data_IF_817605478505
#
_entry.id   IF_817605478505
#
_cell.length_a   1.000
_cell.length_b   1.000
_cell.length_c   1.000
_cell.angle_alpha   90.00
_cell.angle_beta   90.00
_cell.angle_gamma   90.00
#
_symmetry.space_group_name_H-M   'P 1'
#
loop_
_entity.id
_entity.type
_entity.pdbx_description
1 polymer ?
#
# COMPACT_ATOMS: atom_id res chain seq x y z
N UNK A 1 30.51 19.74 -7.32
CA UNK A 1 29.37 19.96 -7.16
C UNK A 1 28.37 20.16 -6.03
N UNK A 2 28.03 20.90 -5.79
CA UNK A 2 27.26 20.89 -4.11
C UNK A 2 25.61 20.12 -4.55
N UNK A 3 25.88 18.64 -3.53
CA UNK A 3 24.96 17.86 -3.63
C UNK A 3 23.96 18.26 -3.38
N UNK A 4 23.58 19.13 -2.81
CA UNK A 4 22.27 20.02 -2.23
C UNK A 4 21.22 20.57 -3.06
N UNK A 5 22.99 21.66 -4.14
CA UNK A 5 22.54 21.99 -5.35
C UNK A 5 21.69 21.15 -6.55
N UNK A 6 22.30 19.84 -6.50
CA UNK A 6 21.66 19.25 -7.68
C UNK A 6 20.16 18.28 -7.18
N UNK A 7 20.31 18.11 -5.59
CA UNK A 7 18.98 17.88 -5.17
C UNK A 7 17.66 18.63 -5.54
N UNK A 8 18.43 20.04 -5.45
CA UNK A 8 16.83 20.94 -5.56
C UNK A 8 16.52 21.02 -7.02
N UNK A 9 17.74 20.78 -8.01
CA UNK A 9 17.22 20.36 -9.48
C UNK A 9 16.45 19.34 -9.91
N UNK A 10 16.08 17.89 -8.82
CA UNK A 10 14.97 16.95 -9.18
C UNK A 10 14.23 16.96 -8.81
N UNK A 11 13.27 16.31 -9.98
CA UNK A 11 12.00 16.24 -10.36
C UNK A 11 10.98 15.43 -9.34
N UNK A 12 9.94 16.38 -9.52
CA UNK A 12 8.62 15.65 -8.16
C UNK A 12 8.14 14.83 -8.50
N UNK A 13 8.77 14.14 -9.67
CA UNK A 13 7.57 12.84 -10.27
C UNK A 13 8.42 11.50 -9.46
N UNK A 14 7.40 10.72 -9.88
CA UNK A 14 7.78 9.45 -9.81
C UNK A 14 9.39 8.74 -10.69
N UNK A 15 10.32 7.82 -9.95
CA UNK A 15 11.60 7.39 -10.58
C UNK A 15 12.69 6.55 -9.22
N UNK A 16 13.65 6.21 -9.36
CA UNK A 16 14.49 6.15 -8.93
C UNK A 16 15.70 6.82 -9.04
N UNK A 17 16.55 6.79 -8.01
CA UNK A 17 17.59 7.77 -7.74
C UNK A 17 18.60 6.89 -7.15
N UNK A 18 19.38 7.52 -7.37
CA UNK A 18 20.92 6.79 -6.77
C UNK A 18 21.69 8.15 -5.94
N UNK A 19 22.96 7.48 -5.13
CA UNK A 19 24.18 8.29 -4.64
C UNK A 19 24.97 7.35 -5.34
N UNK A 20 26.21 8.23 -5.54
CA UNK A 20 27.36 7.57 -6.51
C UNK A 20 28.08 8.31 -6.31
N UNK A 21 29.54 7.34 -5.92
CA UNK A 21 30.92 8.06 -6.83
C UNK A 21 31.39 8.11 -8.01
N UNK A 22 32.60 8.80 -8.08
CA UNK A 22 32.78 8.64 -9.59
C UNK A 22 33.18 7.46 -10.40
N UNK A 23 33.23 6.31 -9.44
CA UNK A 23 33.20 4.40 -9.49
C UNK A 23 32.35 3.88 -9.57
N UNK A 24 31.70 4.21 -8.66
CA UNK A 24 30.69 3.10 -7.64
C UNK A 24 29.04 3.93 -7.35
N UNK A 25 28.04 2.81 -7.74
CA UNK A 25 27.04 3.35 -7.09
C UNK A 25 26.81 2.65 -5.64
N UNK A 26 26.64 3.83 -4.46
CA UNK A 26 26.75 3.47 -2.78
C UNK A 26 25.35 3.21 -2.46
N UNK A 27 24.02 3.49 -3.15
CA UNK A 27 22.83 3.56 -2.75
C UNK A 27 21.76 4.04 -4.13
N UNK A 28 20.90 2.64 -3.80
CA UNK A 28 20.09 2.77 -5.16
C UNK A 28 18.76 3.22 -4.48
N UNK A 29 17.27 3.93 -4.26
CA UNK A 29 15.87 3.89 -3.78
C UNK A 29 15.31 4.27 -4.77
N UNK A 30 13.71 3.64 -4.66
CA UNK A 30 13.03 4.37 -5.68
C UNK A 30 11.91 5.40 -4.84
N UNK A 31 11.24 6.16 -5.55
CA UNK A 31 9.77 7.18 -4.90
C UNK A 31 9.28 7.44 -5.39
N UNK A 32 7.86 7.93 -5.29
CA UNK A 32 7.10 8.63 -5.95
C UNK A 32 7.11 9.84 -6.52
N UNK A 33 8.12 10.34 -5.24
CA UNK A 33 8.47 11.84 -5.65
C UNK A 33 10.07 11.67 -5.09
N UNK A 34 11.11 11.97 -6.19
CA UNK A 34 11.98 11.67 -6.28
C UNK A 34 12.92 13.24 -5.30
N UNK A 35 12.52 14.03 -5.54
CA UNK A 35 13.03 15.61 -4.98
C UNK A 35 12.68 15.02 -3.58
N UNK A 36 11.52 15.12 -2.79
CA UNK A 36 11.27 14.96 -2.03
C UNK A 36 11.95 14.17 -0.68
N UNK A 37 12.71 12.89 -1.43
CA UNK A 37 13.15 11.84 -0.84
C UNK A 37 14.59 11.70 -0.71
N UNK A 38 14.80 12.62 -1.82
CA UNK A 38 16.36 13.05 -1.48
C UNK A 38 16.84 14.25 -0.55
N UNK A 39 15.85 14.79 -0.39
CA UNK A 39 15.84 15.40 1.03
C UNK A 39 15.76 15.03 1.98
N UNK A 40 14.84 14.17 2.43
CA UNK A 40 14.60 13.56 3.24
C UNK A 40 16.05 12.32 3.30
N UNK A 41 16.65 12.37 2.34
CA UNK A 41 17.79 11.35 2.97
C UNK A 41 19.20 12.08 3.68
N UNK A 42 19.32 13.40 3.05
CA UNK A 42 19.87 14.63 3.58
C UNK A 42 19.52 14.95 5.19
N UNK A 43 18.17 15.10 5.53
CA UNK A 43 17.65 15.35 6.97
C UNK A 43 18.11 14.09 7.79
N UNK A 44 17.75 13.13 7.25
CA UNK A 44 17.88 11.52 7.99
C UNK A 44 20.04 11.18 8.03
N UNK A 45 20.12 11.79 7.68
CA UNK A 45 22.18 11.50 7.32
C UNK A 45 22.59 12.41 8.73
N UNK A 46 21.62 13.37 9.15
CA UNK A 46 21.95 13.95 10.37
C UNK A 46 22.02 12.89 11.75
N UNK A 47 21.12 12.32 11.67
CA UNK A 47 20.75 11.53 12.75
C UNK A 47 20.81 9.82 12.74
N UNK A 48 20.71 9.49 11.43
CA UNK A 48 20.73 7.83 11.36
C UNK A 48 22.53 8.04 10.61
N UNK A 49 23.01 7.18 11.13
CA UNK A 49 24.67 6.84 10.73
C UNK A 49 24.76 6.28 9.14
N UNK A 50 23.34 5.05 9.10
CA UNK A 50 23.27 4.37 8.09
C UNK A 50 23.26 5.59 6.53
N UNK A 51 22.52 6.51 7.10
CA UNK A 51 21.97 7.56 5.92
C UNK A 51 23.11 8.32 5.91
N UNK A 52 23.96 8.88 6.93
CA UNK A 52 25.20 9.35 6.89
C UNK A 52 26.22 9.08 5.95
N UNK A 53 26.33 7.89 5.96
CA UNK A 53 27.84 6.90 5.27
C UNK A 53 27.61 6.99 3.86
N UNK A 54 26.11 6.83 3.10
CA UNK A 54 26.28 7.36 1.87
C UNK A 54 26.15 8.70 1.36
N UNK A 55 25.32 9.20 2.23
CA UNK A 55 25.08 10.45 1.61
C UNK A 55 26.35 11.79 1.41
N UNK A 56 27.26 11.13 2.57
CA UNK A 56 28.26 12.07 3.07
C UNK A 56 29.77 11.35 1.77
N UNK A 57 29.66 10.35 1.27
CA UNK A 57 30.15 9.78 0.78
C UNK A 57 29.71 10.43 -0.50
N UNK A 58 28.78 10.33 -1.40
CA UNK A 58 28.61 10.89 -2.85
C UNK A 58 29.36 11.67 -2.88
N UNK A 59 29.95 11.82 -4.39
CA UNK A 59 30.26 12.91 -5.03
C UNK A 59 29.07 13.29 -6.08
N UNK A 60 28.61 12.35 -6.57
CA UNK A 60 27.11 13.44 -7.48
C UNK A 60 25.37 12.05 -6.68
N UNK A 61 24.97 13.06 -7.28
CA UNK A 61 22.85 12.29 -7.53
C UNK A 61 22.60 12.44 -8.78
N UNK A 62 21.82 11.14 -8.77
CA UNK A 62 21.38 11.05 -10.15
C UNK A 62 19.99 10.43 -10.30
N UNK A 63 19.70 10.28 -10.98
CA UNK A 63 17.76 9.91 -11.33
C UNK A 63 17.47 9.12 -12.59
N UNK A 64 16.00 8.48 -12.86
CA UNK A 64 15.65 8.00 -13.46
C UNK A 64 14.39 8.36 -13.61
N UNK A 65 12.82 8.62 -14.39
CA UNK A 65 12.00 9.29 -14.03
C UNK A 65 11.23 7.77 -14.57
N UNK A 66 10.08 7.43 -14.19
CA UNK A 66 9.37 6.56 -14.63
C UNK A 66 7.41 6.81 -14.43
N UNK A 67 7.24 6.22 -15.50
CA UNK A 67 5.80 6.72 -15.50
C UNK A 67 4.69 6.11 -14.18
N UNK A 68 5.48 5.02 -13.82
CA UNK A 68 4.53 4.24 -12.94
C UNK A 68 5.83 4.03 -11.47
N UNK A 69 4.65 3.84 -10.35
CA UNK A 69 5.48 3.43 -9.04
C UNK A 69 5.84 1.63 -9.28
N UNK A 70 5.07 0.90 -10.35
CA UNK A 70 5.44 -0.49 -10.66
C UNK A 70 6.50 -0.57 -11.38
N UNK A 71 6.79 0.60 -12.16
CA UNK A 71 7.59 0.60 -13.41
C UNK A 71 8.97 1.00 -12.00
N UNK A 72 9.08 2.04 -11.32
CA UNK A 72 10.23 2.62 -10.40
C UNK A 72 10.36 1.33 -9.93
N UNK A 73 9.73 0.83 -9.17
CA UNK A 73 10.19 -1.23 -8.36
C UNK A 73 10.25 -1.68 -8.92
N UNK A 74 10.35 -2.36 -10.12
CA UNK A 74 11.52 -2.82 -11.36
C UNK A 74 12.51 -2.49 -11.68
N UNK A 75 12.61 -1.39 -12.12
CA UNK A 75 13.69 -0.62 -12.29
C UNK A 75 15.01 -0.57 -11.07
N UNK A 76 14.52 0.16 -10.29
CA UNK A 76 15.19 -0.36 -8.92
C UNK A 76 15.67 -1.69 -8.42
N UNK A 77 15.25 -2.75 -8.60
CA UNK A 77 15.45 -4.16 -8.51
C UNK A 77 16.40 -4.78 -9.02
N UNK A 78 15.96 -4.29 -10.32
CA UNK A 78 16.80 -4.53 -11.23
C UNK A 78 18.62 -3.79 -11.49
N UNK A 79 18.34 -2.69 -10.94
CA UNK A 79 19.85 -1.58 -10.67
C UNK A 79 20.64 -1.98 -9.54
N UNK A 80 19.89 -2.61 -8.35
CA UNK A 80 20.23 -2.98 -7.37
C UNK A 80 20.99 -4.62 -7.72
N UNK A 81 20.42 -4.64 -8.55
CA UNK A 81 20.92 -6.71 -8.69
C UNK A 81 22.20 -6.94 -9.86
N UNK A 82 21.74 -5.24 -10.62
CA UNK A 82 22.95 -5.16 -11.73
C UNK A 82 24.41 -4.96 -11.05
N UNK A 83 24.08 -3.40 -10.00
CA UNK A 83 25.38 -2.62 -9.86
C UNK A 83 25.77 -3.37 -8.54
N UNK A 84 24.99 -3.77 -7.17
CA UNK A 84 25.16 -4.23 -6.01
C UNK A 84 25.66 -3.63 -4.88
N UNK A 85 24.82 -2.09 -5.09
CA UNK A 85 25.32 -1.52 -4.12
C UNK A 85 25.75 -1.58 -2.37
N UNK A 86 26.76 -0.88 -2.16
CA UNK A 86 27.15 -1.33 -0.89
C UNK A 86 26.38 -1.30 0.04
N UNK A 87 25.61 0.25 0.35
CA UNK A 87 24.76 0.52 1.27
C UNK A 87 23.11 -0.46 0.91
N UNK A 88 22.82 -1.32 -0.20
CA UNK A 88 22.00 -1.45 -0.57
C UNK A 88 22.34 -3.11 -0.31
N UNK A 89 23.51 -3.97 -0.29
CA UNK A 89 23.65 -5.12 0.14
C UNK A 89 24.16 -5.11 1.25
N UNK A 90 24.81 -4.22 2.17
CA UNK A 90 25.37 -4.32 3.77
C UNK A 90 24.79 -4.54 4.55
N UNK A 91 23.86 -4.12 4.29
CA UNK A 91 22.32 -3.63 5.55
C UNK A 91 21.33 -4.25 5.25
N UNK A 92 21.51 -5.21 4.56
CA UNK A 92 20.27 -6.48 4.28
C UNK A 92 20.89 -7.90 4.72
N UNK A 93 19.86 -8.21 6.23
CA UNK A 93 19.55 -9.42 6.62
C UNK A 93 19.43 -10.56 5.02
N UNK A 94 20.28 -11.69 5.47
CA UNK A 94 20.15 -12.90 4.09
C UNK A 94 18.62 -13.32 4.07
N UNK A 95 17.67 -13.11 5.57
CA UNK A 95 16.90 -13.18 5.34
C UNK A 95 15.61 -12.57 4.19
N UNK A 96 16.02 -11.13 3.66
CA UNK A 96 15.34 -10.18 3.05
C UNK A 96 15.07 -10.37 1.51
N UNK A 97 16.13 -10.83 0.78
CA UNK A 97 16.27 -10.86 -0.61
C UNK A 97 15.39 -12.03 -0.96
N UNK A 98 14.31 -11.42 -1.89
CA UNK A 98 13.44 -12.10 -2.66
C UNK A 98 13.50 -12.04 -3.99
N UNK A 99 13.42 -12.96 -4.31
CA UNK A 99 13.54 -13.20 -6.36
C UNK A 99 12.30 -14.01 -7.07
N UNK A 100 11.89 -13.31 -7.60
CA UNK A 100 10.76 -14.32 -8.40
C UNK A 100 12.17 -15.17 -9.27
N UNK A 101 11.71 -16.69 -9.60
CA UNK A 101 12.49 -16.83 -10.23
C UNK A 101 11.54 -17.95 -11.07
N UNK A 102 12.14 -17.71 -12.55
CA UNK A 102 11.47 -18.18 -13.45
C UNK A 102 12.40 -19.37 -14.37
N UNK A 103 11.79 -20.82 -14.87
CA UNK A 103 12.96 -21.44 -15.24
C UNK A 103 12.42 -21.69 -16.87
N UNK A 104 13.37 -20.96 -16.93
CA UNK A 104 13.01 -20.13 -18.95
C UNK A 104 13.85 -21.31 -20.03
N UNK A 105 14.72 -22.24 -19.40
CA UNK A 105 15.46 -23.51 -19.92
C UNK A 105 14.15 -24.74 -19.72
N UNK A 106 13.44 -24.64 -19.31
CA UNK A 106 12.21 -26.15 -18.45
C UNK A 106 11.23 -26.18 -19.99
N UNK A 107 10.99 -27.40 -20.47
CA UNK A 107 9.87 -26.99 -21.15
C UNK A 107 8.52 -26.80 -21.25
N UNK A 108 8.11 -26.62 -19.66
CA UNK A 108 7.23 -25.93 -19.28
C UNK A 108 7.57 -25.02 -17.92
N UNK A 109 8.33 -23.90 -18.41
CA UNK A 109 8.57 -22.79 -17.47
C UNK A 109 7.89 -22.69 -16.12
N UNK A 110 8.39 -22.80 -15.26
CA UNK A 110 7.55 -22.08 -13.82
C UNK A 110 7.60 -20.63 -13.07
N UNK A 111 6.86 -20.66 -12.23
CA UNK A 111 7.08 -19.04 -11.81
C UNK A 111 7.41 -19.71 -10.22
N UNK A 112 8.30 -19.31 -9.72
CA UNK A 112 8.39 -19.34 -8.09
C UNK A 112 8.82 -18.32 -6.88
N UNK A 113 8.90 -18.49 -5.97
CA UNK A 113 9.46 -17.06 -5.26
C UNK A 113 10.59 -17.84 -4.35
N UNK A 114 11.69 -17.19 -4.83
CA UNK A 114 12.86 -17.84 -3.74
C UNK A 114 13.64 -16.88 -2.97
N UNK A 115 14.43 -17.26 -2.24
CA UNK A 115 15.30 -16.29 -1.61
C UNK A 115 17.11 -16.01 -2.18
N UNK A 116 17.31 -17.05 -3.15
CA UNK A 116 18.51 -17.47 -3.36
C UNK A 116 18.59 -17.32 -4.62
N UNK A 117 19.19 -17.16 -5.41
CA UNK A 117 19.78 -17.50 -7.06
C UNK A 117 20.66 -18.67 -6.98
N UNK A 118 20.23 -19.87 -7.10
CA UNK A 118 20.45 -21.13 -6.96
C UNK A 118 21.20 -22.09 -7.94
N UNK A 119 20.57 -21.46 -9.45
CA UNK A 119 20.63 -22.87 -10.05
C UNK A 119 21.02 -22.02 -11.53
N UNK A 120 21.96 -21.24 -11.36
CA UNK A 120 21.95 -20.01 -12.64
C UNK A 120 21.63 -20.18 -14.09
N UNK A 121 20.37 -21.21 -14.08
CA UNK A 121 19.38 -22.00 -15.66
C UNK A 121 18.38 -21.18 -15.42
N UNK A 122 17.74 -20.65 -14.34
CA UNK A 122 16.77 -19.75 -14.17
C UNK A 122 16.92 -18.29 -13.98
N UNK A 123 16.02 -17.76 -14.80
CA UNK A 123 15.63 -15.92 -14.32
C UNK A 123 15.21 -15.57 -13.33
N UNK A 124 16.35 -14.95 -12.69
CA UNK A 124 15.81 -14.59 -11.38
C UNK A 124 15.45 -12.82 -11.40
N UNK A 125 14.36 -12.29 -10.87
CA UNK A 125 13.89 -11.12 -11.41
C UNK A 125 13.44 -10.62 -9.35
N UNK A 126 14.60 -9.85 -9.32
CA UNK A 126 14.74 -8.89 -7.44
C UNK A 126 15.78 -8.96 -7.81
N UNK A 127 16.74 -8.09 -6.31
CA UNK A 127 15.79 -8.81 -5.23
C UNK A 127 14.97 -7.65 -5.02
N UNK A 128 13.80 -8.15 -4.28
CA UNK A 128 12.53 -7.34 -3.60
C UNK A 128 12.55 -7.13 -2.24
N UNK A 129 12.34 -6.09 -1.12
CA UNK A 129 12.31 -5.98 -0.11
C UNK A 129 11.28 -6.53 1.03
N UNK A 130 10.32 -7.07 0.25
CA UNK A 130 9.25 -7.55 0.97
C UNK A 130 8.06 -8.72 0.39
N UNK A 131 7.94 -9.73 1.04
CA UNK A 131 7.22 -10.96 0.69
C UNK A 131 5.63 -10.12 0.29
N UNK A 132 4.73 -9.24 0.85
CA UNK A 132 3.86 -9.27 0.36
C UNK A 132 3.85 -8.56 -0.89
N UNK A 133 5.14 -7.59 -1.33
CA UNK A 133 5.14 -6.87 -2.73
C UNK A 133 5.07 -7.82 -3.69
N UNK A 134 5.76 -8.87 -3.52
CA UNK A 134 6.37 -9.70 -4.74
C UNK A 134 5.19 -10.99 -4.91
N UNK A 135 4.83 -11.03 -3.72
CA UNK A 135 3.15 -12.31 -3.90
C UNK A 135 2.34 -11.60 -4.60
N UNK A 136 2.11 -9.97 -3.96
CA UNK A 136 1.53 -9.43 -5.04
C UNK A 136 1.18 -9.10 -5.88
N UNK A 137 2.77 -8.84 -6.52
CA UNK A 137 2.97 -8.67 -8.41
C UNK A 137 2.74 -9.91 -8.96
N UNK A 138 3.35 -11.00 -8.55
CA UNK A 138 2.96 -12.66 -8.89
C UNK A 138 1.33 -12.57 -9.23
N UNK A 139 0.71 -12.47 -8.07
CA UNK A 139 -0.71 -12.72 -8.11
C UNK A 139 -0.83 -12.02 -9.44
N UNK A 140 -1.25 -10.90 -9.39
CA UNK A 140 -1.63 -10.04 -10.36
C UNK A 140 -1.54 -10.14 -11.64
N UNK A 141 0.06 -10.33 -12.28
CA UNK A 141 0.15 -11.02 -13.15
C UNK A 141 -0.29 -12.07 -13.90
N UNK A 142 -0.25 -12.84 -12.99
CA UNK A 142 -0.90 -14.29 -13.30
C UNK A 142 -2.04 -14.26 -13.84
N UNK A 143 -2.80 -13.00 -12.99
CA UNK A 143 -4.45 -12.68 -13.63
C UNK A 143 -5.29 -12.30 -15.17
N UNK A 144 -3.37 -11.84 -15.57
CA UNK A 144 -3.31 -11.14 -16.95
C UNK A 144 -3.01 -12.49 -17.89
N UNK A 145 -1.35 -12.54 -17.54
CA UNK A 145 -1.21 -13.80 -18.17
C UNK A 145 -1.17 -15.27 -17.11
N UNK A 146 -1.84 -16.42 -17.62
CA UNK A 146 -1.88 -17.56 -16.81
C UNK A 146 -0.23 -18.17 -16.68
N UNK A 147 0.26 -18.69 -15.87
CA UNK A 147 1.05 -19.64 -15.53
C UNK A 147 1.12 -20.85 -14.42
N UNK A 148 1.90 -21.49 -14.36
CA UNK A 148 2.32 -23.09 -13.61
C UNK A 148 3.07 -22.08 -12.38
N UNK A 149 2.54 -22.80 -11.19
CA UNK A 149 3.70 -22.96 -9.95
C UNK A 149 3.84 -24.21 -9.22
N UNK A 150 3.65 -25.28 -9.82
CA UNK A 150 3.84 -26.24 -9.59
C UNK A 150 5.16 -27.07 -9.97
N UNK A 151 5.68 -27.36 -8.88
CA UNK A 151 6.89 -27.92 -8.80
C UNK A 151 6.69 -29.49 -9.70
N UNK A 152 5.85 -30.33 -9.83
CA UNK A 152 5.96 -31.24 -10.19
C UNK A 152 4.43 -31.52 -11.24
N UNK A 153 4.44 -32.19 -12.75
CA UNK A 153 3.36 -32.21 -13.25
C UNK A 153 3.05 -33.30 -13.22
N UNK A 154 1.39 -33.75 -12.95
CA UNK A 154 0.68 -34.40 -12.78
C UNK A 154 -0.48 -35.03 -13.51
N UNK A 155 -0.89 -35.93 -13.24
CA UNK A 155 -1.91 -36.54 -14.01
C UNK A 155 -3.14 -35.63 -14.39
N UNK A 156 -3.77 -34.89 -13.19
CA UNK A 156 -4.52 -33.95 -13.19
C UNK A 156 -4.50 -32.69 -13.46
N UNK A 157 -5.67 -31.79 -13.79
CA UNK A 157 -5.50 -30.33 -14.05
C UNK A 157 -4.68 -29.58 -12.58
N UNK A 158 -4.24 -28.93 -12.44
CA UNK A 158 -3.83 -28.52 -11.01
C UNK A 158 -4.97 -27.37 -10.41
N UNK A 159 -4.75 -26.52 -9.46
CA UNK A 159 -5.46 -25.96 -8.88
C UNK A 159 -5.57 -24.78 -9.60
N UNK A 160 -5.00 -24.06 -10.04
CA UNK A 160 -4.71 -22.88 -10.46
C UNK A 160 -5.13 -23.11 -11.89
N UNK A 161 -5.70 -24.05 -12.78
CA UNK A 161 -5.98 -24.31 -13.90
C UNK A 161 -7.43 -24.46 -13.92
N UNK A 162 -8.51 -24.95 -13.16
CA UNK A 162 -9.09 -25.21 -12.28
C UNK A 162 -9.96 -23.75 -12.00
N UNK A 163 -9.27 -22.58 -11.41
CA UNK A 163 -9.76 -21.65 -11.50
C UNK A 163 -9.35 -20.80 -12.64
N UNK A 164 -8.99 -20.70 -13.75
CA UNK A 164 -8.44 -20.20 -14.83
C UNK A 164 -7.02 -19.35 -15.00
N UNK A 165 -6.45 -19.33 -13.87
CA UNK A 165 -5.47 -18.98 -13.68
C UNK A 165 -3.86 -19.42 -13.67
N UNK A 166 -3.95 -20.78 -14.93
CA UNK A 166 -3.00 -21.59 -15.35
C UNK A 166 -3.91 -22.29 -16.53
N UNK A 167 -3.95 -21.54 -17.42
CA UNK A 167 -4.16 -21.82 -18.93
C UNK A 167 -3.27 -21.38 -20.03
N UNK A 168 -2.87 -22.52 -21.28
CA UNK A 168 -2.97 -23.79 -21.11
C UNK A 168 -2.20 -24.63 -19.49
N UNK A 169 -3.12 -25.66 -19.05
CA UNK A 169 -2.04 -25.77 -17.86
C UNK A 169 -1.04 -27.12 -18.45
N UNK A 170 0.15 -26.99 -18.09
CA UNK A 170 1.17 -28.15 -18.08
C UNK A 170 0.65 -29.29 -18.08
N UNK A 171 0.10 -29.79 -17.03
CA UNK A 171 -0.59 -30.68 -16.89
C UNK A 171 -1.30 -30.93 -17.75
N UNK A 172 -2.48 -30.34 -18.36
CA UNK A 172 -3.21 -30.66 -19.75
C UNK A 172 -2.53 -31.00 -20.74
N UNK A 173 -0.96 -30.41 -21.01
CA UNK A 173 -0.52 -30.47 -22.03
C UNK A 173 -0.22 -31.63 -22.40
N UNK A 174 0.48 -31.58 -21.29
CA UNK A 174 1.33 -33.27 -21.34
C UNK A 174 0.74 -34.63 -21.89
N UNK A 175 -0.64 -34.69 -20.74
CA UNK A 175 -1.63 -35.65 -21.09
C UNK A 175 -2.57 -35.15 -22.38
N UNK A 176 -2.69 -34.62 -23.19
CA UNK A 176 -3.16 -34.40 -24.47
C UNK A 176 -3.01 -35.37 -25.65
N UNK A 177 -4.21 -36.33 -25.88
CA UNK A 177 -3.59 -37.12 -26.75
C UNK A 177 -3.12 -37.37 -28.26
N UNK A 178 -3.36 -35.89 -28.49
CA UNK A 178 -3.12 -35.22 -30.00
C UNK A 178 -1.42 -34.78 -30.42
N UNK A 179 -0.65 -34.67 -30.46
CA UNK A 179 0.77 -34.10 -30.55
C UNK A 179 0.53 -32.88 -31.44
N UNK A 180 -0.10 -32.81 -32.17
CA UNK A 180 -0.59 -31.68 -32.61
C UNK A 180 -0.85 -30.36 -31.96
N UNK A 181 -2.11 -30.83 -31.36
CA UNK A 181 -2.60 -30.04 -29.91
C UNK A 181 -1.37 -29.73 -29.13
N UNK A 182 -0.72 -30.65 -28.61
CA UNK A 182 0.39 -30.57 -27.67
C UNK A 182 1.22 -29.64 -27.60
N UNK A 183 1.58 -29.13 -29.07
CA UNK A 183 2.64 -28.53 -29.59
C UNK A 183 2.07 -27.14 -29.46
N UNK A 184 0.92 -26.93 -30.18
CA UNK A 184 -0.05 -25.68 -30.26
C UNK A 184 -0.65 -25.11 -28.62
N UNK A 185 -0.82 -25.74 -27.92
CA UNK A 185 -0.90 -25.31 -26.28
C UNK A 185 0.57 -25.04 -25.54
N UNK A 186 1.34 -25.76 -26.22
CA UNK A 186 2.84 -25.27 -25.58
C UNK A 186 3.26 -24.37 -26.30
N UNK A 187 3.31 -24.46 -27.47
CA UNK A 187 3.54 -22.76 -28.09
C UNK A 187 2.83 -21.26 -27.03
N UNK A 188 1.54 -21.60 -27.12
CA UNK A 188 0.80 -20.30 -26.44
C UNK A 188 1.31 -20.19 -25.04
N UNK A 189 1.10 -21.43 -23.89
CA UNK A 189 2.16 -21.30 -22.84
C UNK A 189 3.24 -20.75 -22.78
N UNK A 190 4.35 -21.05 -23.83
CA UNK A 190 5.64 -20.44 -23.78
C UNK A 190 5.36 -18.80 -23.82
N UNK A 191 4.52 -18.50 -25.04
CA UNK A 191 3.70 -16.95 -25.59
C UNK A 191 3.36 -16.33 -23.79
N UNK A 192 2.86 -17.04 -22.99
CA UNK A 192 2.18 -16.80 -21.57
C UNK A 192 3.36 -16.09 -21.08
N UNK A 193 4.46 -16.90 -20.74
CA UNK A 193 5.81 -16.94 -20.00
C UNK A 193 6.71 -15.54 -20.73
N UNK A 194 6.96 -15.76 -22.00
CA UNK A 194 7.32 -14.51 -22.21
C UNK A 194 6.60 -12.86 -22.11
N UNK A 195 5.45 -12.88 -22.05
CA UNK A 195 5.18 -11.33 -21.85
C UNK A 195 4.92 -11.34 -19.95
N UNK A 196 4.85 -12.43 -19.64
CA UNK A 196 5.15 -12.59 -17.73
C UNK A 196 6.29 -11.68 -18.02
N UNK A 197 7.64 -12.39 -18.56
CA UNK A 197 9.36 -12.17 -18.10
C UNK A 197 9.19 -10.71 -18.67
N UNK A 198 8.40 -9.64 -19.58
CA UNK A 198 8.87 -8.72 -20.29
C UNK A 198 7.93 -7.58 -19.64
N UNK A 199 6.91 -8.00 -18.72
CA UNK A 199 6.53 -7.06 -17.53
C UNK A 199 6.94 -7.28 -16.39
N UNK A 200 7.66 -8.36 -15.78
CA UNK A 200 8.34 -8.54 -14.95
C UNK A 200 9.97 -7.67 -15.03
N UNK A 201 9.92 -7.86 -16.59
CA UNK A 201 11.22 -6.82 -16.89
C UNK A 201 11.12 -4.62 -17.05
N UNK A 202 10.02 -4.66 -17.06
CA UNK A 202 9.67 -3.08 -17.27
C UNK A 202 8.77 -2.91 -18.27
N UNK A 203 8.98 -3.85 -19.45
CA UNK A 203 8.73 -3.61 -20.84
C UNK A 203 7.02 -3.80 -20.63
N UNK A 204 6.42 -3.35 -19.72
CA UNK A 204 4.95 -3.23 -20.01
C UNK A 204 4.16 -3.00 -21.28
N UNK A 205 4.81 -1.72 -21.57
CA UNK A 205 4.04 -0.40 -22.99
C UNK A 205 4.07 -1.56 -24.37
N UNK A 206 5.44 -2.26 -24.43
CA UNK A 206 5.29 -3.05 -25.61
C UNK A 206 4.18 -4.58 -25.30
N UNK A 207 3.90 -4.89 -23.93
CA UNK A 207 3.22 -5.79 -23.83
C UNK A 207 1.53 -5.44 -24.28
N UNK A 208 1.54 -3.98 -23.62
CA UNK A 208 0.25 -3.48 -24.08
C UNK A 208 -0.38 -3.00 -25.41
N UNK A 209 0.85 -2.51 -26.02
CA UNK A 209 0.61 -2.61 -27.39
C UNK A 209 0.11 -3.61 -28.55
N UNK A 210 0.71 -4.57 -28.37
CA UNK A 210 0.84 -5.93 -28.49
C UNK A 210 -0.91 -6.04 -28.38
N UNK A 211 -1.12 -6.82 -27.33
CA UNK A 211 -2.55 -6.93 -26.65
C UNK A 211 -3.54 -5.71 -27.23
N UNK A 212 -3.33 -4.44 -27.16
CA UNK A 212 -4.31 -3.58 -28.26
C UNK A 212 -4.45 -3.92 -29.61
N UNK A 213 -3.26 -4.39 -30.48
CA UNK A 213 -3.53 -4.82 -31.90
C UNK A 213 -3.97 -5.78 -31.85
N UNK A 214 -4.08 -7.06 -30.80
CA UNK A 214 -4.45 -8.42 -30.95
C UNK A 214 -5.98 -8.10 -30.92
N UNK A 215 -6.80 -6.93 -30.07
CA UNK A 215 -8.07 -6.78 -29.36
C UNK A 215 -8.55 -6.46 -30.84
N UNK A 216 -7.94 -5.02 -31.85
CA UNK A 216 -8.39 -4.39 -33.02
C UNK A 216 -8.75 -5.52 -33.78
N UNK A 217 -7.82 -7.03 -34.20
CA UNK A 217 -8.10 -7.69 -35.03
C UNK A 217 -8.97 -8.67 -34.57
N UNK A 218 -9.19 -8.37 -33.27
CA UNK A 218 -10.63 -9.89 -32.85
C UNK A 218 -11.51 -8.98 -33.41
N UNK A 219 -11.97 -7.42 -32.94
CA UNK A 219 -12.96 -6.57 -33.41
C UNK A 219 -13.51 -6.99 -35.05
N UNK A 220 -12.05 -6.80 -35.87
CA UNK A 220 -12.27 -6.84 -37.27
C UNK A 220 -13.27 -8.41 -37.70
N UNK A 221 -12.83 -9.44 -37.16
CA UNK A 221 -13.44 -10.64 -36.95
C UNK A 221 -14.37 -11.17 -36.02
N UNK A 222 -14.98 -9.86 -35.76
CA UNK A 222 -16.46 -10.36 -34.99
C UNK A 222 -16.68 -10.98 -33.91
N UNK A 223 -15.37 -11.48 -33.07
CA UNK A 223 -15.31 -11.96 -31.88
C UNK A 223 -15.43 -11.48 -31.21
N UNK A 224 -16.63 -11.15 -30.29
CA UNK A 224 -16.64 -10.34 -29.32
C UNK A 224 -16.64 -11.14 -27.92
N UNK A 225 -16.77 -12.42 -27.63
CA UNK A 225 -16.44 -13.38 -26.66
C UNK A 225 -15.17 -13.18 -26.17
N UNK A 226 -14.40 -13.53 -27.25
CA UNK A 226 -12.77 -13.78 -27.05
C UNK A 226 -12.25 -12.06 -26.65
N UNK A 227 -12.98 -11.28 -27.81
CA UNK A 227 -12.78 -9.52 -27.25
C UNK A 227 -12.79 -8.87 -25.93
N UNK A 228 -14.01 -9.45 -25.10
CA UNK A 228 -14.52 -8.96 -24.00
C UNK A 228 -13.10 -9.71 -22.90
N UNK A 229 -12.76 -10.90 -23.12
CA UNK A 229 -11.49 -11.77 -22.49
C UNK A 229 -10.21 -10.75 -22.35
N UNK A 230 -9.54 -10.13 -23.76
CA UNK A 230 -8.97 -9.47 -24.10
C UNK A 230 -8.69 -8.50 -23.55
N UNK A 231 -10.06 -7.84 -23.55
CA UNK A 231 -10.34 -6.34 -23.20
C UNK A 231 -9.97 -6.75 -21.27
N UNK A 232 -10.43 -7.34 -20.93
CA UNK A 232 -10.79 -7.41 -19.32
C UNK A 232 -8.98 -7.58 -18.71
N UNK A 233 -8.27 -8.22 -19.54
CA UNK A 233 -6.80 -8.71 -19.63
C UNK A 233 -6.00 -7.50 -19.59
N UNK A 234 -6.02 -6.78 -20.64
CA UNK A 234 -5.74 -4.81 -20.79
C UNK A 234 -6.28 -4.08 -19.52
N UNK A 235 -7.22 -3.99 -18.91
CA UNK A 235 -7.75 -3.56 -17.69
C UNK A 235 -7.07 -3.68 -16.62
N UNK A 236 -6.79 -5.17 -16.36
CA UNK A 236 -5.85 -6.19 -15.66
C UNK A 236 -4.42 -5.66 -15.18
N UNK A 237 -4.22 -5.19 -16.40
CA UNK A 237 -2.72 -4.83 -16.72
C UNK A 237 -2.51 -3.37 -16.45
N UNK A 238 -3.17 -2.88 -17.07
CA UNK A 238 -3.21 -1.08 -17.25
C UNK A 238 -3.33 -0.90 -15.61
N UNK A 239 -4.26 -1.09 -14.83
CA UNK A 239 -4.22 -1.53 -13.34
C UNK A 239 -2.83 -1.94 -12.32
N UNK A 240 -2.61 -2.55 -12.75
CA UNK A 240 -1.25 -3.35 -12.16
C UNK A 240 -0.17 -2.29 -12.80
N UNK A 241 -0.54 -1.29 -13.55
CA UNK A 241 1.19 -0.71 -14.08
C UNK A 241 0.86 0.82 -13.74
N UNK A 242 -0.44 1.06 -13.42
CA UNK A 242 -0.98 2.65 -12.65
C UNK A 242 -1.60 2.62 -11.22
N UNK A 243 -1.21 1.09 -10.55
CA UNK A 243 -1.51 1.31 -9.30
C UNK A 243 -0.03 2.01 -8.58
N UNK A 244 -0.98 3.00 -7.35
CA UNK A 244 0.26 3.52 -6.88
C UNK A 244 0.55 3.39 -5.62
N UNK A 245 0.56 1.72 -5.62
CA UNK A 245 0.49 0.90 -3.96
C UNK A 245 1.23 -0.09 -4.17
N UNK A 246 2.26 -0.20 -4.36
CA UNK A 246 2.82 -1.81 -4.20
C UNK A 246 3.86 -1.74 -3.20
N UNK A 247 3.89 -0.60 -2.28
CA UNK A 247 5.11 -0.86 -1.07
C UNK A 247 4.22 -1.02 0.18
N UNK A 248 4.18 -1.52 1.25
CA UNK A 248 4.18 -1.92 2.14
C UNK A 248 4.72 -0.80 3.13
N UNK A 249 5.54 0.13 2.94
CA UNK A 249 6.60 0.52 3.70
C UNK A 249 6.17 1.87 4.49
N UNK A 250 6.54 2.31 5.43
CA UNK A 250 6.10 3.46 6.29
C UNK A 250 6.80 4.75 5.73
N UNK A 251 7.55 4.28 4.67
CA UNK A 251 8.53 5.54 3.84
C UNK A 251 7.43 6.05 2.84
N UNK A 252 6.94 5.43 1.92
CA UNK A 252 5.77 6.38 1.23
C UNK A 252 5.00 6.82 2.10
N UNK A 253 4.42 6.62 3.20
CA UNK A 253 3.62 7.08 4.63
C UNK A 253 3.79 8.34 4.54
N UNK A 254 5.29 9.16 5.17
CA UNK A 254 5.56 10.24 5.58
C UNK A 254 5.52 10.92 4.15
N UNK A 255 6.25 10.92 3.05
CA UNK A 255 5.97 11.63 1.82
C UNK A 255 4.63 12.05 1.34
N UNK A 256 4.17 11.18 1.60
CA UNK A 256 2.54 11.63 1.39
C UNK A 256 1.58 12.31 2.90
N UNK A 257 1.35 11.96 3.95
CA UNK A 257 1.15 12.33 5.10
C UNK A 257 1.17 13.96 5.07
N UNK A 258 2.35 15.01 4.44
CA UNK A 258 2.48 16.03 4.65
C UNK A 258 1.80 16.35 3.46
N UNK A 259 1.22 16.14 2.12
CA UNK A 259 0.05 16.42 1.36
C UNK A 259 -1.14 16.21 1.77
N UNK A 260 -1.71 15.19 2.69
CA UNK A 260 -2.79 14.50 2.84
C UNK A 260 -3.17 15.58 4.37
N UNK A 261 -2.38 15.78 4.99
CA UNK A 261 -2.44 16.75 6.41
C UNK A 261 -2.96 17.68 5.57
N UNK A 262 -2.09 18.35 4.30
CA UNK A 262 -2.33 19.76 3.90
C UNK A 262 -4.07 20.00 3.65
N UNK A 263 -3.72 18.77 2.95
CA UNK A 263 -5.30 18.47 2.12
C UNK A 263 -6.65 18.75 3.07
N UNK A 264 -6.02 17.61 4.23
CA UNK A 264 -7.14 18.33 5.08
C UNK A 264 -6.86 18.81 6.33
N UNK A 265 -6.22 19.99 6.05
CA UNK A 265 -6.02 21.56 6.97
C UNK A 265 -6.83 22.23 5.74
N UNK A 266 -7.00 22.49 4.37
CA UNK A 266 -7.46 22.89 3.78
C UNK A 266 -9.19 22.69 3.98
N UNK A 267 -9.79 21.54 3.95
CA UNK A 267 -10.53 21.34 4.18
C UNK A 267 -11.45 21.98 5.66
N UNK A 268 -10.43 21.81 6.75
CA UNK A 268 -11.24 21.93 7.65
C UNK A 268 -10.90 23.91 7.80
N UNK A 269 -10.32 24.19 7.55
CA UNK A 269 -9.91 25.71 7.56
C UNK A 269 -11.32 26.09 6.59
N UNK A 270 -11.80 26.01 5.84
CA UNK A 270 -13.18 26.40 5.37
C UNK A 270 -14.44 25.95 5.63
N UNK A 271 -14.30 25.37 7.30
CA UNK A 271 -15.27 24.99 7.71
C UNK A 271 -15.67 25.39 9.38
N UNK A 272 -14.23 25.87 9.88
CA UNK A 272 -13.84 25.66 10.94
C UNK A 272 -12.59 26.76 10.79
N UNK A 273 -12.84 28.27 11.11
CA UNK A 273 -11.93 29.32 10.82
C UNK A 273 -10.56 29.16 11.74
N UNK A 274 -11.16 28.94 13.11
CA UNK A 274 -10.08 28.63 13.94
C UNK A 274 -9.31 26.93 13.85
N UNK A 275 -9.39 26.42 12.92
CA UNK A 275 -8.40 25.08 13.22
C UNK A 275 -7.07 25.61 13.11
N UNK A 276 -6.21 24.20 13.72
CA UNK A 276 -4.96 25.26 13.95
C UNK A 276 -3.77 25.17 12.34
N UNK A 277 -3.16 25.98 12.87
CA UNK A 277 -2.07 25.93 11.41
C UNK A 277 -1.38 24.46 10.67
N UNK A 278 -0.98 23.71 11.77
CA UNK A 278 -1.03 22.49 11.63
C UNK A 278 -1.32 21.78 12.33
N UNK A 279 -1.46 20.02 11.68
CA UNK A 279 -2.04 18.65 12.35
C UNK A 279 -1.18 17.77 12.57
N UNK A 280 -0.21 17.85 13.45
CA UNK A 280 0.83 16.56 14.54
C UNK A 280 -0.29 15.60 14.94
N UNK A 281 -0.71 15.58 15.19
CA UNK A 281 -1.62 14.36 16.55
C UNK A 281 -3.01 14.77 15.91
N UNK A 282 -3.81 13.48 15.35
CA UNK A 282 -5.02 13.10 15.53
C UNK A 282 -5.17 11.73 16.18
N UNK A 283 -6.66 12.65 16.65
CA UNK A 283 -7.22 11.36 17.98
C UNK A 283 -8.40 10.69 16.89
N UNK A 284 -8.65 9.77 17.00
CA UNK A 284 -9.84 8.95 16.48
C UNK A 284 -10.36 8.12 17.16
N UNK A 285 -12.06 8.23 17.36
CA UNK A 285 -12.64 7.27 18.84
C UNK A 285 -13.61 6.69 17.84
N UNK A 286 -13.66 4.95 17.68
CA UNK A 286 -14.45 4.34 17.97
C UNK A 286 -15.29 3.79 18.81
N UNK A 287 -16.77 3.52 19.05
CA UNK A 287 -17.49 2.73 20.21
C UNK A 287 -17.90 1.17 19.59
N UNK A 288 -17.11 0.56 20.46
CA UNK A 288 -17.89 -1.28 20.04
C UNK A 288 -18.41 -1.85 20.68
N UNK A 289 -19.89 -1.68 20.64
CA UNK A 289 -21.05 -2.21 21.16
C UNK A 289 -20.78 -4.29 20.99
N UNK A 290 -20.92 -5.18 21.97
CA UNK A 290 -20.50 -6.48 21.84
C UNK A 290 -21.71 -7.46 22.65
N UNK A 291 -22.05 -6.45 23.75
CA UNK A 291 -23.05 -6.69 24.80
C UNK A 291 -22.91 -5.80 26.09
N UNK A 292 -23.49 -4.93 26.72
CA UNK A 292 -23.62 -3.86 27.62
C UNK A 292 -22.70 -4.10 28.62
N UNK A 293 -22.47 -5.59 29.24
CA UNK A 293 -21.22 -5.79 30.40
C UNK A 293 -19.59 -5.69 29.92
N UNK A 294 -19.76 -5.88 28.50
CA UNK A 294 -18.29 -5.54 27.82
C UNK A 294 -18.06 -4.55 27.04
N UNK A 295 -18.72 -3.45 26.78
CA UNK A 295 -18.11 -2.20 25.91
C UNK A 295 -17.52 -2.34 25.98
N UNK A 296 -16.40 -1.67 24.77
CA UNK A 296 -15.24 -1.19 24.54
C UNK A 296 -14.91 0.33 23.69
N UNK A 297 -14.22 1.38 24.18
CA UNK A 297 -14.38 2.50 23.35
C UNK A 297 -12.59 1.83 22.66
N UNK A 298 -12.02 2.41 21.18
CA UNK A 298 -11.37 2.50 20.87
C UNK A 298 -10.82 3.60 20.61
N UNK A 299 -9.68 3.99 20.68
CA UNK A 299 -8.41 5.23 20.58
C UNK A 299 -7.27 4.97 19.48
N UNK A 300 -7.63 5.10 18.67
CA UNK A 300 -6.17 5.22 17.62
C UNK A 300 -5.60 6.20 17.53
N UNK A 301 -4.26 6.85 16.97
CA UNK A 301 -3.51 7.96 17.61
C UNK A 301 -2.82 7.86 16.08
N UNK A 302 -2.79 9.09 15.33
CA UNK A 302 -2.17 9.52 14.03
C UNK A 302 -1.36 10.61 14.34
N UNK A 303 0.75 10.56 13.78
CA UNK A 303 1.51 11.33 14.34
C UNK A 303 1.41 11.96 13.00
N UNK A 304 1.74 13.52 12.64
CA UNK A 304 2.56 13.99 11.43
C UNK A 304 1.61 12.69 10.27
N UNK A 305 -0.04 12.20 10.39
CA UNK A 305 -0.58 11.56 9.23
C UNK A 305 -0.40 10.47 8.99
N UNK A 306 0.15 9.69 10.15
CA UNK A 306 0.87 8.41 10.43
C UNK A 306 0.65 7.90 11.36
N UNK A 307 -0.03 6.75 11.66
CA UNK A 307 -0.78 5.68 12.85
C UNK A 307 0.24 5.68 13.47
N UNK A 308 0.40 6.05 14.33
CA UNK A 308 0.78 6.13 16.33
C UNK A 308 0.67 4.83 17.06
N UNK A 309 0.97 3.35 17.11
CA UNK A 309 0.28 2.36 17.49
C UNK A 309 0.90 2.64 18.71
N UNK A 310 2.13 3.01 19.00
CA UNK A 310 2.23 2.84 21.04
C UNK A 310 1.27 4.02 21.65
N UNK A 311 0.80 4.58 21.15
CA UNK A 311 -0.36 5.30 21.48
C UNK A 311 -1.65 4.94 21.64
N UNK A 312 -2.20 3.84 20.92
CA UNK A 312 -3.58 3.37 20.39
C UNK A 312 -3.53 2.88 22.14
N UNK A 313 -5.15 3.46 22.41
CA UNK A 313 -5.77 3.37 24.00
C UNK A 313 -6.69 2.54 24.23
N UNK A 314 -7.50 1.40 24.66
CA UNK A 314 -8.81 1.17 24.97
C UNK A 314 -9.21 0.95 25.65
N UNK A 315 -10.68 1.52 26.24
CA UNK A 315 -11.38 1.98 27.58
C UNK A 315 -12.10 1.02 27.95
N UNK A 316 -11.67 0.62 28.58
CA UNK A 316 -13.34 0.13 29.01
C UNK A 316 -13.91 0.36 29.80
N UNK A 317 -15.41 0.49 29.72
CA UNK A 317 -16.77 1.19 30.23
C UNK A 317 -16.56 1.16 31.70
N UNK A 318 -16.51 1.79 32.30
CA UNK A 318 -16.17 1.80 34.20
C UNK A 318 -17.65 2.12 34.65
N UNK A 319 -18.70 3.18 33.94
CA UNK A 319 -19.85 3.57 34.81
C UNK A 319 -20.62 2.29 34.45
N UNK A 320 -21.41 1.81 36.16
CA UNK A 320 -22.24 0.70 36.05
C UNK A 320 -23.94 1.63 35.16
N UNK A 321 -23.58 2.50 35.47
CA UNK A 321 -25.09 3.51 34.99
C UNK A 321 -25.16 4.09 33.74
N UNK A 322 -24.29 3.54 32.48
CA UNK A 322 -23.89 3.92 31.22
C UNK A 322 -25.39 2.90 30.70
N UNK A 323 -26.67 3.34 30.37
CA UNK A 323 -27.27 2.73 29.51
C UNK A 323 -27.41 3.24 28.37
N UNK A 324 -26.89 3.81 27.79
CA UNK A 324 -26.92 4.04 26.43
C UNK A 324 -25.45 4.30 25.44
N UNK A 325 -25.11 4.02 24.35
CA UNK A 325 -23.70 3.87 23.80
C UNK A 325 -23.14 5.52 23.88
N UNK A 326 -24.17 6.67 23.76
CA UNK A 326 -24.05 7.73 24.27
C UNK A 326 -23.39 8.19 25.40
N UNK A 327 -23.84 7.50 26.45
CA UNK A 327 -23.47 7.86 28.08
C UNK A 327 -22.04 7.25 28.01
N UNK A 328 -21.82 5.95 27.39
CA UNK A 328 -20.63 5.37 27.58
C UNK A 328 -19.38 6.00 26.98
N UNK A 329 -20.06 6.90 25.16
CA UNK A 329 -19.06 7.88 24.86
C UNK A 329 -18.48 9.17 25.35
N UNK A 330 -19.72 9.21 26.28
CA UNK A 330 -19.44 11.04 27.09
C UNK A 330 -18.09 10.46 27.91
N UNK A 331 -18.60 9.06 29.02
CA UNK A 331 -17.86 8.59 29.96
C UNK A 331 -16.20 8.74 29.78
N UNK A 332 -16.17 7.74 28.37
CA UNK A 332 -14.29 7.65 27.61
C UNK A 332 -13.89 9.01 27.52
N UNK A 333 -14.94 10.14 26.70
CA UNK A 333 -13.97 11.44 26.53
C UNK A 333 -13.85 12.15 27.32
N UNK A 334 -14.40 11.73 28.87
CA UNK A 334 -14.66 12.63 29.85
C UNK A 334 -13.01 12.32 30.16
N UNK A 335 -13.10 11.21 30.61
CA UNK A 335 -12.09 10.23 31.59
C UNK A 335 -10.51 10.45 31.09
N UNK A 336 -10.76 10.73 29.07
CA UNK A 336 -9.72 10.97 28.15
C UNK A 336 -8.95 12.43 28.64
N UNK A 337 -10.07 13.70 28.38
CA UNK A 337 -9.84 14.98 28.47
C UNK A 337 -9.42 15.67 30.08
N UNK A 338 -9.53 14.93 31.23
CA UNK A 338 -9.29 14.87 32.29
C UNK A 338 -7.98 14.70 32.32
N UNK A 339 -7.07 13.13 31.94
CA UNK A 339 -5.74 12.78 31.97
C UNK A 339 -4.81 13.74 31.72
N UNK A 340 -3.65 14.10 31.77
CA UNK A 340 -2.80 14.94 31.62
C UNK A 340 -1.80 14.30 30.10
N UNK A 341 -2.44 13.94 29.69
CA UNK A 341 -2.08 13.41 28.07
C UNK A 341 -1.94 14.40 27.08
N UNK A 342 -0.72 14.31 26.35
CA UNK A 342 -1.23 15.54 25.43
C UNK A 342 -2.38 15.27 24.58
N UNK A 343 -3.17 16.78 24.37
CA UNK A 343 -4.25 16.89 23.55
C UNK A 343 -4.13 16.93 21.48
N UNK A 344 -5.22 16.48 21.38
CA UNK A 344 -4.84 16.27 19.78
C UNK A 344 -5.36 17.72 19.38
N UNK A 345 -4.84 17.88 18.03
CA UNK A 345 -4.73 19.15 17.46
C UNK A 345 -6.26 18.90 16.69
N UNK A 346 -6.72 17.61 16.48
CA UNK A 346 -8.01 17.52 15.62
C UNK A 346 -8.80 15.97 16.73
N UNK A 347 -9.63 16.32 17.02
CA UNK A 347 -10.50 15.00 17.50
C UNK A 347 -11.48 14.66 16.31
N UNK A 348 -11.34 12.99 16.09
CA UNK A 348 -12.24 12.38 15.19
C UNK A 348 -12.59 11.43 15.62
N UNK A 349 -14.26 11.05 15.40
CA UNK A 349 -15.25 10.40 15.95
C UNK A 349 -16.15 9.55 14.90
N UNK A 350 -15.82 8.66 14.97
CA UNK A 350 -16.34 7.41 14.04
C UNK A 350 -18.46 7.30 14.39
N UNK A 351 -18.64 8.30 14.05
CA UNK A 351 -20.29 8.52 13.90
C UNK A 351 -21.05 10.12 13.48
N UNK A 352 -22.15 9.83 13.31
CA UNK A 352 -22.98 11.06 12.50
C UNK A 352 -23.23 12.45 13.98
N UNK A 353 -23.81 13.18 13.91
CA UNK A 353 -24.24 14.33 14.31
C UNK A 353 -24.29 13.97 15.47
N UNK A 354 -25.16 13.31 16.30
CA UNK A 354 -25.29 12.50 17.89
C UNK A 354 -24.10 12.53 18.42
N UNK A 355 -23.10 11.41 17.98
CA UNK A 355 -21.70 11.07 18.00
C UNK A 355 -20.69 12.99 18.38
N UNK A 356 -20.62 13.51 17.25
CA UNK A 356 -20.22 14.33 17.37
C UNK A 356 -20.83 15.67 19.10
N UNK A 357 -21.66 15.91 18.94
CA UNK A 357 -22.60 16.83 19.68
C UNK A 357 -21.60 16.37 21.04
N UNK A 358 -21.98 15.17 21.67
CA UNK A 358 -21.28 14.33 22.52
C UNK A 358 -20.29 14.79 22.66
N UNK A 359 -19.31 15.04 21.62
CA UNK A 359 -17.75 14.97 21.76
C UNK A 359 -17.95 16.69 22.09
N UNK A 360 -18.47 17.39 21.79
CA UNK A 360 -18.68 19.05 21.34
C UNK A 360 -19.06 19.39 23.06
N UNK A 361 -19.44 18.64 23.74
CA UNK A 361 -20.76 18.69 24.92
C UNK A 361 -19.26 18.58 25.76
N UNK A 362 -18.45 17.63 25.85
CA UNK A 362 -17.67 17.24 26.27
C UNK A 362 -16.06 18.57 26.31
N UNK A 363 -15.74 18.79 25.41
CA UNK A 363 -14.95 19.55 24.94
C UNK A 363 -15.48 21.55 26.07
N UNK A 364 -16.55 21.23 25.57
CA UNK A 364 -17.05 22.82 26.26
C UNK A 364 -16.61 22.27 27.82
N UNK A 365 -17.30 21.37 28.26
CA UNK A 365 -17.09 20.91 29.95
C UNK A 365 -15.63 21.20 30.52
N UNK A 366 -15.03 20.64 29.45
CA UNK A 366 -13.38 20.82 29.99
C UNK A 366 -12.56 21.96 29.40
N UNK A 367 -13.45 22.92 28.77
CA UNK A 367 -13.13 24.11 28.01
C UNK A 367 -11.76 24.06 27.52
N UNK A 368 -11.78 23.37 26.77
CA UNK A 368 -11.09 22.71 25.66
C UNK A 368 -11.57 23.47 24.49
N UNK A 369 -10.68 24.05 23.56
CA UNK A 369 -10.29 24.28 21.47
C UNK A 369 -10.10 23.70 21.22
N UNK A 370 -10.99 22.36 20.83
CA UNK A 370 -9.98 21.47 20.13
C UNK A 370 -11.25 21.07 18.88
N UNK A 371 -10.27 21.32 17.52
CA UNK A 371 -10.97 21.33 16.23
C UNK A 371 -12.12 19.80 16.46
N UNK A 372 -13.02 19.76 15.90
CA UNK A 372 -13.54 18.18 15.83
C UNK A 372 -14.28 18.17 14.62
N UNK A 373 -14.44 16.59 14.17
CA UNK A 373 -15.10 16.27 13.31
C UNK A 373 -15.53 14.97 13.34
N UNK A 374 -16.56 14.43 12.46
CA UNK A 374 -17.25 13.18 12.69
C UNK A 374 -17.27 12.53 11.02
N UNK A 375 -17.18 11.22 11.43
CA UNK A 375 -17.76 10.42 9.76
C UNK A 375 -18.22 9.62 9.97
N UNK A 376 -19.32 10.22 9.54
CA UNK A 376 -20.63 9.19 9.22
C UNK A 376 -20.49 8.58 7.57
N UNK A 377 -21.18 6.93 7.83
CA UNK A 377 -21.19 5.95 7.04
C UNK A 377 -22.57 6.46 5.79
N UNK A 378 -22.31 5.90 4.65
CA UNK A 378 -23.47 5.46 3.66
C UNK A 378 -24.34 7.15 3.19
N UNK A 379 -23.48 7.78 2.10
CA UNK A 379 -22.21 7.56 1.94
C UNK A 379 -21.25 7.99 2.93
N UNK A 380 -20.11 8.26 2.82
CA UNK A 380 -19.13 8.38 3.71
C UNK A 380 -19.01 10.14 3.33
N UNK A 381 -19.40 10.56 4.79
CA UNK A 381 -19.41 12.38 5.18
C UNK A 381 -18.69 12.90 5.82
N UNK A 382 -18.08 13.75 5.86
CA UNK A 382 -17.84 14.32 6.96
C UNK A 382 -18.47 15.26 7.65
N UNK A 383 -18.83 15.40 9.24
CA UNK A 383 -19.87 15.68 10.19
C UNK A 383 -19.06 17.18 10.63
N UNK A 384 -19.42 18.35 10.49
CA UNK A 384 -18.14 19.78 10.75
C UNK A 384 -18.78 19.81 12.46
N UNK A 385 -17.83 20.14 13.46
CA UNK A 385 -18.21 20.15 14.62
C UNK A 385 -18.36 21.66 14.95
N UNK A 386 -18.74 22.09 14.01
CA UNK A 386 -19.43 23.43 14.08
C UNK A 386 -20.84 23.97 14.98
N UNK A 387 -20.98 24.83 15.35
CA UNK A 387 -23.40 24.96 15.97
C UNK A 387 -23.96 24.42 14.95
N UNK A 388 -23.82 24.18 13.80
CA UNK A 388 -25.08 23.79 12.87
C UNK A 388 -24.29 22.43 12.52
N UNK A 389 -23.59 21.79 12.89
CA UNK A 389 -23.13 20.17 12.52
C UNK A 389 -23.50 19.99 11.41
N UNK A 390 -22.79 20.93 10.34
CA UNK A 390 -22.48 20.75 8.68
C UNK A 390 -21.78 19.77 8.21
N UNK A 391 -22.96 19.29 7.10
CA UNK A 391 -22.43 17.72 6.28
C UNK A 391 -21.66 17.85 5.00
N UNK A 392 -20.66 18.13 4.85
CA UNK A 392 -19.84 18.06 3.80
C UNK A 392 -19.34 16.74 3.12
N UNK A 393 -19.39 16.77 1.91
CA UNK A 393 -19.00 15.35 0.82
C UNK A 393 -17.72 15.52 0.02
N UNK A 394 -16.45 15.70 0.66
CA UNK A 394 -15.61 16.05 -0.25
C UNK A 394 -15.57 15.12 -1.33
N UNK A 395 -14.58 15.61 -2.85
CA UNK A 395 -14.40 14.84 -3.82
C UNK A 395 -13.89 12.88 -3.20
N UNK A 396 -13.88 11.93 -3.53
CA UNK A 396 -13.54 10.40 -2.80
C UNK A 396 -11.69 10.79 -3.42
N UNK A 397 -11.57 11.32 -4.26
CA UNK A 397 -10.16 11.42 -4.47
C UNK A 397 -9.53 12.06 -3.54
N UNK A 398 -10.06 13.69 -3.23
CA UNK A 398 -9.16 14.29 -2.10
C UNK A 398 -8.58 13.48 -1.34
N UNK A 399 -7.16 13.43 -0.64
CA UNK A 399 -6.19 12.92 -0.27
C UNK A 399 -6.55 13.36 1.46
N UNK A 400 -7.64 14.57 2.01
CA UNK A 400 -7.50 14.81 3.02
C UNK A 400 -8.73 13.75 3.70
N UNK A 401 -9.75 13.25 2.77
CA UNK A 401 -10.92 12.68 3.02
C UNK A 401 -10.41 10.94 2.90
N UNK A 402 -9.18 10.85 2.20
CA UNK A 402 -8.94 9.25 2.13
C UNK A 402 -7.83 9.39 3.79
N UNK A 403 -7.64 10.43 4.30
CA UNK A 403 -6.93 10.24 5.22
C UNK A 403 -7.81 9.92 6.75
N UNK A 404 -9.01 10.95 6.59
CA UNK A 404 -9.84 10.40 7.59
C UNK A 404 -10.45 9.20 7.35
N UNK A 405 -11.13 8.83 6.59
CA UNK A 405 -11.60 7.31 6.16
C UNK A 405 -10.27 6.51 6.30
N UNK A 406 -8.52 6.56 6.17
CA UNK A 406 -7.88 5.34 6.97
C UNK A 406 -8.13 5.31 8.28
N UNK A 407 -7.85 6.68 8.89
CA UNK A 407 -8.18 6.73 10.68
C UNK A 407 -8.92 6.08 10.82
N UNK A 408 -10.27 6.36 10.26
CA UNK A 408 -11.78 5.86 10.54
C UNK A 408 -11.20 3.99 10.52
N UNK A 409 -10.83 3.80 9.58
CA UNK A 409 -10.97 2.20 9.35
C UNK A 409 -9.93 1.36 10.06
N UNK A 410 -8.80 2.64 10.69
CA UNK A 410 -7.49 2.10 11.34
C UNK A 410 -8.60 1.76 13.09
N UNK A 411 -8.99 2.82 13.33
CA UNK A 411 -10.37 2.60 14.53
C UNK A 411 -10.93 1.14 14.53
N UNK A 412 -11.96 1.44 13.59
CA UNK A 412 -12.24 -0.03 13.44
C UNK A 412 -12.08 -1.46 13.67
N UNK A 413 -10.74 -1.33 13.10
CA UNK A 413 -9.51 -2.53 12.80
C UNK A 413 -9.18 -3.11 14.41
N UNK A 414 -8.53 -2.23 14.97
CA UNK A 414 -8.29 -1.68 16.48
C UNK A 414 -9.12 -2.52 17.55
N UNK A 415 -10.52 -1.90 17.44
CA UNK A 415 -11.64 -2.61 17.67
C UNK A 415 -11.81 -4.01 17.27
N UNK A 416 -12.25 -4.40 16.25
CA UNK A 416 -11.94 -5.85 15.61
C UNK A 416 -11.45 -6.95 16.27
N UNK A 417 -9.95 -6.42 16.14
CA UNK A 417 -8.84 -6.98 17.01
C UNK A 417 -9.23 -8.14 18.05
N UNK A 418 -9.94 -6.54 18.87
CA UNK A 418 -10.22 -7.20 20.21
C UNK A 418 -11.16 -7.97 20.65
N UNK A 419 -11.89 -7.72 19.90
CA UNK A 419 -13.12 -8.49 20.10
C UNK A 419 -13.22 -9.98 19.60
N UNK A 420 -12.26 -10.05 18.71
CA UNK A 420 -11.88 -11.49 17.97
C UNK A 420 -10.92 -12.25 19.20
N UNK A 421 -10.21 -11.53 20.24
CA UNK A 421 -9.18 -11.74 21.12
C UNK A 421 -10.16 -12.27 22.21
N UNK A 422 -11.05 -11.17 22.61
CA UNK A 422 -11.78 -11.55 23.91
C UNK A 422 -12.90 -12.82 23.59
N UNK A 423 -13.57 -13.07 22.47
CA UNK A 423 -13.92 -14.28 21.86
C UNK A 423 -13.38 -15.77 21.87
N UNK A 424 -11.60 -15.26 21.40
CA UNK A 424 -11.03 -16.99 21.37
C UNK A 424 -11.01 -17.04 23.39
N UNK A 425 -10.50 -15.93 24.17
CA UNK A 425 -10.18 -16.21 25.31
C UNK A 425 -11.51 -16.66 26.12
N UNK A 426 -12.78 -17.10 25.78
CA UNK A 426 -13.58 -16.91 26.06
C UNK A 426 -14.37 -18.76 25.56
N UNK A 427 -13.74 -18.61 24.91
CA UNK A 427 -14.01 -20.57 24.42
C UNK A 427 -12.88 -21.27 24.87
N UNK A 428 -11.78 -20.72 25.75
CA UNK A 428 -10.76 -21.58 26.32
C UNK A 428 -11.08 -21.56 27.87
N UNK A 429 -11.96 -20.76 28.42
CA UNK A 429 -12.67 -20.93 29.63
C UNK A 429 -14.14 -22.25 29.50
#
# INVERSE_FOLDING_TARGET
MNIKKRIAQAPTTTGVYYFKTEKKYLYIGKSVNIRARLRSHVENAKIDSKAAAYVNQATEVSWIVTDSEFKALLLESQLIQKHRPKYNVRWMDDKSRLYIKITVKETYPKVSITRREDDKKALYIGPFSFTKTVKKIVKEVRRVFPFCMQENIGKRKCFYAKIGLCRPCPNEIEYAGDAKLKKALQKEYKKNIRNVVRVLQGKSDVVLKKLYKDLDRIKKNENYEQGIVLRNRIYRLERLINKRNFDVNDVSHYNRSEQRITSLLHILKRYLPDAPAKLERIECYDMSTMSFKNSTASMVVFIDGLSEKKEYKRFKIKSNKAESDFEMFEEVLTRRFKNKWQHPDLLVVDGGKPQVRIAQKVLAQQKLDIPLIGIAKRPDRLVIGDAHLLTVRPPRSNDGLQLIQEIRDESHRFARKYHLYLRQKRMMI
#
